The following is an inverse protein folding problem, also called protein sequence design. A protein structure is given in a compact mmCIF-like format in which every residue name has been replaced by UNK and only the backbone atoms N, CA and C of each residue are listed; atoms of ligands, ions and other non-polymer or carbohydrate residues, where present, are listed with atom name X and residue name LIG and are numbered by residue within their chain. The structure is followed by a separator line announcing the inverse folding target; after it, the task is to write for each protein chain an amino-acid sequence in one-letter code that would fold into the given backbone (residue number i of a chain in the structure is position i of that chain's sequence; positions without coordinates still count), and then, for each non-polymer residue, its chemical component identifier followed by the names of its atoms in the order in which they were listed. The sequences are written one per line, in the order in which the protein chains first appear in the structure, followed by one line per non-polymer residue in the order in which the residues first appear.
data_IF_740193509753
#
_entry.id   IF_740193509753
#
_cell.length_a   1.000
_cell.length_b   1.000
_cell.length_c   1.000
_cell.angle_alpha   90.00
_cell.angle_beta   90.00
_cell.angle_gamma   90.00
#
_symmetry.space_group_name_H-M   'P 1'
#
loop_
_entity.id
_entity.type
_entity.pdbx_description
1 polymer ?
#
# COMPACT_ATOMS: atom_id res chain seq x y z
N UNK A 1 19.37 -13.24 7.71
CA UNK A 1 18.15 -12.29 8.39
C UNK A 1 18.21 -10.68 7.84
N UNK A 2 19.57 -10.41 7.74
CA UNK A 2 19.69 -8.88 7.52
C UNK A 2 18.62 -8.47 6.18
N UNK A 3 19.11 -9.57 5.09
CA UNK A 3 17.92 -9.78 3.78
C UNK A 3 16.75 -9.80 3.57
N UNK A 4 16.36 -10.68 4.58
CA UNK A 4 14.62 -10.86 4.93
C UNK A 4 14.38 -9.28 5.43
N UNK A 5 14.96 -8.64 6.30
CA UNK A 5 14.46 -7.60 7.10
C UNK A 5 14.47 -6.47 6.09
N UNK A 6 15.46 -6.52 4.82
CA UNK A 6 15.43 -5.14 4.01
C UNK A 6 14.57 -5.27 3.09
N UNK A 7 14.49 -6.77 2.54
CA UNK A 7 12.86 -6.96 1.85
C UNK A 7 11.91 -6.91 2.06
N UNK A 8 11.40 -7.55 3.28
CA UNK A 8 10.15 -7.01 4.11
C UNK A 8 9.97 -5.67 4.62
N UNK A 9 10.74 -4.97 4.97
CA UNK A 9 10.95 -3.35 4.99
C UNK A 9 10.37 -2.99 3.56
N UNK A 10 11.13 -2.58 2.48
CA UNK A 10 10.72 -2.12 1.17
C UNK A 10 9.54 -2.55 0.64
N UNK A 11 8.83 -4.04 0.73
CA UNK A 11 8.01 -4.44 0.44
C UNK A 11 6.70 -4.09 0.95
N UNK A 12 6.93 -3.64 2.64
CA UNK A 12 6.10 -3.19 3.29
C UNK A 12 5.81 -1.91 2.86
N UNK A 13 6.72 -1.17 2.83
CA UNK A 13 7.11 0.24 2.60
C UNK A 13 5.90 0.58 1.33
N UNK A 14 5.97 -0.23 -0.17
CA UNK A 14 5.36 0.06 -1.36
C UNK A 14 3.97 -0.45 -1.58
N UNK A 15 3.76 -1.51 -0.50
CA UNK A 15 2.48 -1.94 -0.57
C UNK A 15 1.38 -0.62 0.16
N UNK A 16 2.13 0.28 1.27
CA UNK A 16 1.36 1.46 1.61
C UNK A 16 1.31 2.52 0.67
N UNK A 17 2.38 2.45 -0.03
CA UNK A 17 2.28 3.44 -1.06
C UNK A 17 0.99 3.33 -2.26
N UNK A 18 0.74 2.14 -2.90
CA UNK A 18 0.43 1.71 -3.49
C UNK A 18 -1.08 1.52 -3.17
N UNK A 19 -1.08 1.11 -1.86
CA UNK A 19 -2.31 1.62 -1.12
C UNK A 19 -3.46 2.50 -1.41
N UNK A 20 -2.21 3.38 -0.40
CA UNK A 20 -2.61 5.26 -0.85
C UNK A 20 -2.99 5.58 -2.09
N UNK A 21 -2.57 5.12 -2.87
CA UNK A 21 -2.74 5.69 -4.72
C UNK A 21 -3.75 5.00 -4.99
N UNK A 22 -4.26 3.80 -4.50
CA UNK A 22 -5.86 3.40 -5.02
C UNK A 22 -6.45 4.14 -4.36
N UNK A 23 -6.77 4.36 -3.02
CA UNK A 23 -7.60 5.10 -1.90
C UNK A 23 -7.84 6.43 -2.76
N UNK A 24 -6.29 7.08 -2.93
CA UNK A 24 -6.67 8.18 -3.98
C UNK A 24 -7.12 8.37 -5.05
N UNK A 25 -7.10 7.48 -5.78
CA UNK A 25 -8.00 7.10 -6.89
C UNK A 25 -9.02 6.67 -6.68
N UNK A 26 -9.84 6.14 -5.91
CA UNK A 26 -11.08 5.90 -5.45
C UNK A 26 -12.29 6.52 -4.73
N UNK A 27 -10.99 7.48 -4.48
CA UNK A 27 -11.86 8.53 -3.27
C UNK A 27 -12.31 9.62 -4.33
N UNK A 28 -11.54 9.67 -5.42
CA UNK A 28 -11.31 11.16 -6.72
C UNK A 28 -10.09 12.22 -6.33
N UNK A 29 -9.44 11.85 -4.98
CA UNK A 29 -8.63 13.09 -4.40
C UNK A 29 -7.48 13.02 -5.23
N UNK A 30 -7.22 11.86 -5.95
CA UNK A 30 -6.12 11.68 -6.87
C UNK A 30 -5.93 11.22 -7.95
N UNK A 31 -7.08 12.04 -9.01
CA UNK A 31 -7.36 11.67 -10.37
C UNK A 31 -6.40 11.49 -11.05
N UNK A 32 -5.12 11.17 -11.47
CA UNK A 32 -3.97 10.86 -12.02
C UNK A 32 -3.72 9.36 -12.71
N UNK A 33 -3.93 8.88 -13.76
CA UNK A 33 -3.88 9.74 -14.78
C UNK A 33 -5.06 9.50 -15.26
N UNK A 34 -5.94 10.43 -15.71
CA UNK A 34 -7.19 11.39 -15.93
C UNK A 34 -8.33 9.78 -16.70
N UNK A 35 -7.04 9.21 -17.65
CA UNK A 35 -7.82 7.76 -18.29
C UNK A 35 -7.86 6.28 -17.55
N UNK A 36 -7.04 6.52 -15.60
CA UNK A 36 -7.27 5.83 -14.39
C UNK A 36 -9.06 4.89 -14.80
N UNK A 37 -8.96 3.90 -15.04
CA UNK A 37 -10.51 3.26 -14.64
C UNK A 37 -10.82 3.14 -12.54
N UNK A 38 -9.71 3.81 -12.24
CA UNK A 38 -9.88 3.65 -10.40
C UNK A 38 -10.78 4.87 -10.39
N UNK A 39 -10.23 6.05 -10.83
CA UNK A 39 -10.98 7.24 -10.67
C UNK A 39 -12.82 6.80 -10.41
N UNK A 40 -12.73 7.57 -8.51
CA UNK A 40 -14.45 7.31 -8.19
C UNK A 40 -14.96 6.74 -8.00
N UNK A 41 -14.19 5.10 -8.20
CA UNK A 41 -14.78 4.10 -8.20
C UNK A 41 -14.42 3.84 -6.55
N UNK A 42 -15.52 3.66 -5.47
CA UNK A 42 -15.65 2.61 -4.36
C UNK A 42 -14.76 1.38 -4.21
N UNK A 43 -14.80 0.59 -5.04
CA UNK A 43 -14.08 -0.79 -4.77
C UNK A 43 -12.35 -0.26 -4.54
N UNK A 44 -11.93 0.81 -4.97
CA UNK A 44 -10.49 0.98 -5.13
C UNK A 44 -9.83 1.35 -3.23
N UNK A 45 -11.34 2.22 -3.03
CA UNK A 45 -11.06 2.75 -1.50
C UNK A 45 -10.41 1.68 -0.80
N UNK A 46 -11.81 0.41 -0.50
CA UNK A 46 -11.44 -0.40 0.28
C UNK A 46 -9.96 -1.78 -0.15
N UNK A 47 -9.50 -2.38 -1.67
CA UNK A 47 -8.83 -2.43 -2.09
C UNK A 47 -7.30 -1.63 -1.67
N UNK A 48 -7.36 -0.76 -1.86
CA UNK A 48 -6.24 -0.09 -1.32
C UNK A 48 -5.65 -0.02 0.00
N UNK A 49 -7.41 0.04 0.72
CA UNK A 49 -7.16 0.28 2.28
C UNK A 49 -6.61 -1.18 2.95
N UNK A 50 -7.14 -2.15 2.19
CA UNK A 50 -6.36 -3.82 2.26
C UNK A 50 -5.05 -3.73 2.23
N UNK A 51 -4.42 -3.36 1.03
CA UNK A 51 -3.17 -2.88 0.35
C UNK A 51 -2.50 -2.65 1.50
N UNK A 52 -2.46 -1.43 1.71
CA UNK A 52 -2.02 -0.56 2.78
C UNK A 52 -1.25 -1.19 4.24
N UNK A 53 -2.73 -1.63 4.94
CA UNK A 53 -3.26 -2.51 6.06
C UNK A 53 -1.88 -3.45 6.28
N UNK A 54 -2.23 -3.95 5.06
CA UNK A 54 -0.91 -5.15 4.73
C UNK A 54 0.39 -5.03 4.94
N UNK A 55 0.75 -3.78 4.36
CA UNK A 55 1.95 -3.46 4.03
C UNK A 55 2.28 -2.72 5.49
N UNK A 56 1.48 -1.78 6.51
CA UNK A 56 1.82 -1.60 7.64
C UNK A 56 2.13 -2.83 8.72
N UNK A 57 1.21 -4.03 8.20
CA UNK A 57 2.06 -5.39 9.15
C UNK A 57 3.15 -5.97 8.92
N UNK A 58 3.13 -6.14 7.40
CA UNK A 58 4.82 -6.69 6.77
C UNK A 58 5.85 -5.91 7.80
N UNK A 59 5.81 -4.24 7.45
CA UNK A 59 6.81 -3.51 7.90
C UNK A 59 6.93 -3.67 9.33
N UNK A 60 5.72 -3.69 10.45
CA UNK A 60 5.96 -4.04 11.85
C UNK A 60 6.18 -5.81 11.78
N UNK A 61 6.01 -6.86 11.09
CA UNK A 61 6.68 -8.00 11.39
C UNK A 61 8.49 -7.99 11.04
N UNK A 62 8.72 -7.31 9.89
CA UNK A 62 9.98 -7.15 9.76
C UNK A 62 10.91 -6.30 10.64
N UNK A 63 10.32 -5.39 11.74
CA UNK A 63 10.95 -5.22 12.73
C UNK A 63 11.32 -5.74 13.67
N UNK A 64 10.24 -6.55 14.29
CA UNK A 64 10.56 -7.42 14.72
C UNK A 64 11.32 -9.13 14.63
N UNK A 65 11.80 -9.06 13.56
CA UNK A 65 12.71 -10.56 12.85
C UNK A 65 14.10 -9.82 13.20
N UNK A 66 14.76 -8.54 13.74
CA UNK A 66 16.07 -8.01 13.58
C UNK A 66 15.91 -7.84 15.22
N UNK A 67 14.99 -7.90 15.95
CA UNK A 67 15.45 -8.29 17.35
C UNK A 67 15.93 -9.72 17.98
#
# INVERSE_FOLDING_TARGET
MRAIRLFLSILGVLMVLLGLVWIGQGSGYFPYPASSFMINQTPWIYWGSLVAVAGVIIGFISRRLGD
#
